data_IF_353035977226
#
_entry.id   IF_353035977226
#
_cell.length_a   1.000
_cell.length_b   1.000
_cell.length_c   1.000
_cell.angle_alpha   90.00
_cell.angle_beta   90.00
_cell.angle_gamma   90.00
#
_symmetry.space_group_name_H-M   'P 1'
#
loop_
_entity.id
_entity.type
_entity.pdbx_description
1 polymer ?
#
# COMPACT_ATOMS: atom_id res chain seq x y z
N UNK A 1 7.68 -18.45 -50.83
CA UNK A 1 7.04 -18.24 -49.74
C UNK A 1 7.84 -18.81 -48.28
N UNK A 2 7.82 -17.93 -47.16
CA UNK A 2 8.26 -18.49 -45.75
C UNK A 2 9.47 -17.64 -45.62
N UNK A 3 10.39 -16.64 -46.22
CA UNK A 3 11.73 -16.21 -45.76
C UNK A 3 11.40 -14.93 -44.86
N UNK A 4 10.18 -14.51 -45.13
CA UNK A 4 9.42 -13.38 -44.16
C UNK A 4 9.08 -13.90 -42.90
N UNK A 5 8.94 -15.17 -42.50
CA UNK A 5 8.30 -15.96 -41.28
C UNK A 5 9.49 -16.16 -40.09
N UNK A 6 10.82 -16.18 -40.72
CA UNK A 6 11.90 -16.37 -39.91
C UNK A 6 12.03 -15.20 -39.47
N UNK A 7 11.70 -13.78 -39.70
CA UNK A 7 12.11 -12.67 -39.17
C UNK A 7 11.11 -12.25 -38.01
N UNK A 8 9.91 -12.58 -38.35
CA UNK A 8 8.48 -12.23 -36.96
C UNK A 8 9.06 -12.48 -35.36
N UNK A 9 9.66 -13.81 -35.47
CA UNK A 9 9.91 -13.87 -33.90
C UNK A 9 11.25 -12.36 -33.52
N UNK A 10 11.98 -12.37 -34.67
CA UNK A 10 12.99 -10.83 -34.00
C UNK A 10 12.35 -10.20 -33.67
N UNK A 11 11.64 -9.31 -34.88
CA UNK A 11 10.44 -8.34 -34.35
C UNK A 11 9.39 -8.62 -33.15
N UNK A 12 9.03 -9.55 -32.68
CA UNK A 12 8.07 -9.31 -31.45
C UNK A 12 9.66 -9.44 -30.55
N UNK A 13 10.46 -9.80 -30.51
CA UNK A 13 11.56 -9.69 -29.44
C UNK A 13 11.98 -8.55 -29.22
N UNK A 14 11.64 -7.52 -30.41
CA UNK A 14 12.46 -6.16 -30.44
C UNK A 14 11.88 -5.28 -29.55
N UNK A 15 9.93 -5.87 -30.17
CA UNK A 15 9.76 -4.88 -29.81
C UNK A 15 8.44 -4.95 -28.52
N UNK A 16 8.98 -6.16 -27.92
CA UNK A 16 8.74 -6.31 -26.13
C UNK A 16 10.03 -5.77 -25.52
N UNK A 17 11.46 -6.21 -26.04
CA UNK A 17 12.06 -5.27 -25.19
C UNK A 17 12.62 -3.76 -25.45
N UNK A 18 11.88 -3.20 -26.14
CA UNK A 18 11.83 -1.87 -26.25
C UNK A 18 10.86 -1.71 -25.17
N UNK A 19 9.65 -2.64 -25.24
CA UNK A 19 8.31 -2.12 -24.08
C UNK A 19 8.76 -2.27 -22.93
N UNK A 20 9.95 -3.34 -22.84
CA UNK A 20 10.64 -3.49 -21.34
C UNK A 20 11.02 -2.50 -20.96
N UNK A 21 12.09 -2.32 -21.94
CA UNK A 21 12.96 -1.08 -21.55
C UNK A 21 12.75 0.67 -21.36
N UNK A 22 11.57 0.42 -21.73
CA UNK A 22 10.48 2.26 -21.63
C UNK A 22 10.05 1.96 -19.99
N UNK A 23 9.55 0.61 -19.58
CA UNK A 23 9.43 0.19 -18.25
C UNK A 23 11.03 0.93 -17.34
N UNK A 24 11.69 0.66 -17.03
CA UNK A 24 12.94 0.45 -16.40
C UNK A 24 13.32 2.38 -16.35
N UNK A 25 12.82 2.92 -17.32
CA UNK A 25 13.34 4.44 -17.36
C UNK A 25 12.27 5.08 -16.51
N UNK A 26 11.03 4.25 -15.95
CA UNK A 26 10.61 5.11 -15.23
C UNK A 26 10.42 5.17 -13.45
N UNK A 27 10.63 6.40 -12.66
CA UNK A 27 10.96 6.47 -11.39
C UNK A 27 9.94 5.71 -10.34
N UNK A 28 10.19 4.42 -10.15
CA UNK A 28 9.71 3.74 -9.23
C UNK A 28 9.74 4.29 -7.81
N UNK A 29 9.98 5.66 -7.50
CA UNK A 29 9.72 6.27 -5.99
C UNK A 29 8.17 7.25 -6.46
N UNK A 30 7.93 7.41 -7.63
CA UNK A 30 6.45 7.86 -7.83
C UNK A 30 5.22 6.86 -7.53
N UNK A 31 4.73 6.59 -6.56
CA UNK A 31 3.39 6.13 -6.09
C UNK A 31 2.53 6.35 -6.00
N UNK A 32 1.77 6.86 -7.34
CA UNK A 32 0.58 7.43 -7.29
C UNK A 32 -0.40 7.13 -6.66
N UNK A 33 -0.86 7.77 -5.60
CA UNK A 33 -2.21 7.36 -4.18
C UNK A 33 -3.31 6.99 -5.46
N UNK A 34 -3.74 5.87 -5.39
CA UNK A 34 -4.93 5.54 -6.07
C UNK A 34 -6.49 5.91 -5.36
N UNK A 35 -5.88 6.64 -4.31
CA UNK A 35 -7.55 6.87 -3.09
C UNK A 35 -6.87 8.31 -2.70
N UNK A 36 -6.72 9.51 -3.57
CA UNK A 36 -6.54 10.41 -3.42
C UNK A 36 -7.93 11.43 -3.82
N UNK A 37 -8.60 12.17 -2.66
CA UNK A 37 -9.85 13.25 -3.00
C UNK A 37 -10.75 11.84 -2.98
N UNK A 38 -10.71 10.69 -2.67
CA UNK A 38 -11.81 9.81 -2.49
C UNK A 38 -12.24 9.62 -0.83
N UNK A 39 -13.24 9.38 -0.63
CA UNK A 39 -13.88 9.06 0.75
C UNK A 39 -13.62 7.65 1.15
N UNK A 40 -12.74 7.43 2.81
CA UNK A 40 -12.33 5.91 2.70
C UNK A 40 -13.17 5.73 2.61
N UNK A 41 -12.84 3.59 2.60
CA UNK A 41 -14.17 2.72 1.91
C UNK A 41 -14.72 2.32 3.52
N UNK A 42 -16.00 1.90 3.30
CA UNK A 42 -16.99 1.11 4.49
C UNK A 42 -16.39 0.50 4.94
N UNK A 43 -16.23 0.79 6.52
CA UNK A 43 -15.67 -0.95 7.46
C UNK A 43 -16.31 -0.52 8.95
N UNK A 44 -16.42 -1.76 9.69
CA UNK A 44 -16.61 -2.29 11.21
C UNK A 44 -15.86 -2.99 11.62
N UNK A 45 -14.57 -3.14 12.11
CA UNK A 45 -13.82 -3.64 12.61
C UNK A 45 -13.40 -3.95 13.88
N UNK A 46 -13.50 -5.31 14.75
CA UNK A 46 -13.52 -5.58 16.44
C UNK A 46 -12.04 -5.22 16.46
N UNK A 47 -12.22 -4.99 17.54
CA UNK A 47 -10.77 -4.88 18.69
C UNK A 47 -9.84 -5.90 18.34
N UNK A 48 -8.62 -5.77 18.86
CA UNK A 48 -7.58 -7.19 18.70
C UNK A 48 -8.30 -8.08 19.94
N UNK A 49 -7.67 -9.12 19.67
CA UNK A 49 -8.27 -10.26 20.76
C UNK A 49 -7.36 -10.04 21.56
N UNK A 50 -8.17 -10.42 23.22
CA UNK A 50 -7.26 -10.12 24.46
C UNK A 50 -7.36 -8.81 24.77
N UNK A 51 -8.33 -7.34 23.79
CA UNK A 51 -8.19 -6.24 23.98
C UNK A 51 -10.01 -5.82 24.17
N UNK A 52 -10.11 -5.14 25.43
CA UNK A 52 -11.50 -4.83 25.98
C UNK A 52 -11.81 -3.44 25.51
N UNK A 53 -11.28 -2.59 24.62
CA UNK A 53 -11.63 -1.04 24.13
C UNK A 53 -12.31 -1.52 22.45
N UNK A 54 -12.68 -0.62 22.14
CA UNK A 54 -14.09 -0.85 21.63
C UNK A 54 -13.19 -0.63 19.97
N UNK A 55 -13.53 -1.26 19.00
CA UNK A 55 -13.48 -1.45 17.56
C UNK A 55 -12.95 -0.06 16.95
N UNK A 56 -12.88 -0.12 15.94
CA UNK A 56 -12.55 0.55 14.50
C UNK A 56 -14.04 0.73 13.75
N UNK A 57 -14.16 1.76 13.42
CA UNK A 57 -14.86 1.80 12.42
C UNK A 57 -14.97 2.80 11.31
N UNK A 58 -16.00 2.81 10.66
CA UNK A 58 -15.85 4.03 9.33
C UNK A 58 -16.17 5.54 9.94
N UNK A 59 -17.12 5.57 11.27
CA UNK A 59 -17.77 6.87 11.70
C UNK A 59 -16.49 7.16 12.39
N UNK A 60 -15.78 6.44 12.98
CA UNK A 60 -14.43 6.95 13.92
C UNK A 60 -13.32 7.94 12.96
N UNK A 61 -13.14 7.87 11.40
CA UNK A 61 -13.24 8.64 10.56
C UNK A 61 -13.72 9.66 10.75
N UNK A 62 -13.10 11.38 11.24
CA UNK A 62 -13.78 12.08 10.88
C UNK A 62 -13.13 13.13 11.99
N UNK A 63 -13.07 14.63 12.27
CA UNK A 63 -12.32 15.48 12.83
C UNK A 63 -11.54 15.98 12.79
N UNK A 64 -10.60 15.70 12.19
CA UNK A 64 -9.66 16.23 11.36
C UNK A 64 -8.62 15.79 10.46
N UNK A 65 -7.18 15.99 10.28
CA UNK A 65 -6.15 15.30 9.66
C UNK A 65 -5.42 13.78 10.98
N UNK A 66 -5.35 12.49 10.25
CA UNK A 66 -5.42 11.49 10.86
C UNK A 66 -4.57 10.33 10.44
N UNK A 67 -3.85 9.79 10.66
CA UNK A 67 -3.08 8.64 10.33
C UNK A 67 -3.57 7.25 10.74
N UNK A 68 -4.12 6.35 9.25
CA UNK A 68 -4.22 4.99 9.46
C UNK A 68 -3.51 4.37 9.16
N UNK A 69 -2.42 3.61 9.98
CA UNK A 69 -1.56 2.76 9.38
C UNK A 69 -1.59 1.14 9.55
N UNK A 70 -1.43 0.52 8.33
CA UNK A 70 -1.88 -0.88 8.34
C UNK A 70 -0.42 -1.80 9.01
N UNK A 71 -0.51 -2.84 9.45
CA UNK A 71 0.68 -3.14 10.05
C UNK A 71 0.08 -4.84 10.40
N UNK A 72 1.77 -5.52 10.51
CA UNK A 72 1.02 -7.02 10.99
C UNK A 72 2.65 -7.38 11.81
N UNK A 73 2.75 -8.12 12.59
CA UNK A 73 3.76 -8.77 13.52
C UNK A 73 4.74 -9.24 12.50
N UNK A 74 4.40 -9.92 11.56
CA UNK A 74 5.72 -10.45 10.22
C UNK A 74 5.85 -9.48 9.60
N UNK A 75 5.60 -8.11 9.54
CA UNK A 75 5.81 -6.96 8.36
C UNK A 75 7.29 -6.44 9.38
N UNK A 76 8.44 -6.70 8.80
CA UNK A 76 10.02 -5.95 9.16
C UNK A 76 9.46 -4.42 9.08
N UNK A 77 9.32 -4.42 7.32
CA UNK A 77 9.13 -2.55 7.63
C UNK A 77 8.03 -2.08 8.30
N UNK A 78 7.23 -2.35 8.70
CA UNK A 78 6.75 -1.73 9.89
C UNK A 78 7.08 -1.76 11.41
N UNK A 79 8.24 -2.29 11.42
CA UNK A 79 8.87 -2.56 12.80
C UNK A 79 9.61 -1.59 12.88
N UNK A 80 10.25 -1.15 11.20
CA UNK A 80 11.63 0.07 11.41
C UNK A 80 10.63 1.71 11.18
N UNK A 81 9.26 1.31 11.04
CA UNK A 81 8.79 2.54 10.49
C UNK A 81 7.74 3.19 12.24
N UNK A 82 7.76 1.68 13.04
CA UNK A 82 7.11 2.09 14.43
C UNK A 82 7.54 3.36 15.15
N UNK A 83 9.00 3.74 15.50
CA UNK A 83 9.27 4.31 16.30
C UNK A 83 9.01 6.16 15.18
N UNK A 84 8.90 6.36 14.14
CA UNK A 84 8.18 7.19 13.23
C UNK A 84 6.78 7.38 13.77
N UNK A 85 6.19 6.55 14.01
CA UNK A 85 4.87 6.52 14.14
C UNK A 85 4.69 7.27 15.35
N UNK A 86 5.14 6.71 16.18
CA UNK A 86 5.21 6.87 17.93
C UNK A 86 5.48 8.26 18.11
N UNK A 87 6.54 8.86 17.59
CA UNK A 87 6.85 10.44 17.10
C UNK A 87 5.69 11.01 16.94
N UNK A 88 5.18 10.34 16.01
CA UNK A 88 4.08 11.30 15.23
C UNK A 88 2.45 11.38 16.29
N UNK A 89 2.93 10.43 16.89
CA UNK A 89 1.17 10.14 17.97
C UNK A 89 1.72 11.30 19.27
N UNK A 90 2.94 11.40 19.50
CA UNK A 90 3.91 12.38 21.17
C UNK A 90 3.67 13.21 20.06
N UNK A 91 3.69 13.59 18.96
CA UNK A 91 3.34 15.06 18.07
C UNK A 91 1.85 15.65 18.29
N UNK A 92 0.94 14.69 18.49
CA UNK A 92 -0.52 15.14 18.79
C UNK A 92 -0.94 14.60 17.28
N UNK A 93 -0.53 13.82 16.33
CA UNK A 93 -1.37 13.07 15.47
C UNK A 93 -2.26 12.32 15.56
N UNK A 94 -3.62 12.36 15.60
CA UNK A 94 -4.22 11.26 15.94
C UNK A 94 -3.80 9.99 14.90
N UNK A 95 -3.70 8.89 15.30
CA UNK A 95 -2.91 7.44 14.92
C UNK A 95 -4.08 5.76 15.23
N UNK A 96 -4.63 5.46 14.18
CA UNK A 96 -5.38 4.53 14.02
C UNK A 96 -4.77 3.12 13.29
N UNK A 97 -4.07 2.45 14.15
CA UNK A 97 -3.66 0.80 13.51
C UNK A 97 -4.63 -0.11 13.00
N UNK A 98 -4.98 -0.92 11.80
CA UNK A 98 -5.08 -1.84 11.28
C UNK A 98 -4.21 -3.14 11.03
N UNK A 99 -4.35 -4.03 12.10
CA UNK A 99 -4.06 -5.01 12.10
C UNK A 99 -4.00 -6.00 10.90
N UNK A 100 -3.56 -6.26 9.76
CA UNK A 100 -3.94 -6.54 8.46
C UNK A 100 -3.30 -8.08 8.45
N UNK A 101 -4.41 -9.04 8.23
CA UNK A 101 -3.98 -10.41 8.33
C UNK A 101 -2.54 -11.00 8.51
N UNK A 102 -2.82 -10.59 9.83
CA UNK A 102 -1.56 -11.02 11.12
C UNK A 102 -2.39 -12.38 11.54
N UNK A 103 -1.30 -13.23 12.06
CA UNK A 103 -1.62 -14.49 12.66
C UNK A 103 -2.02 -14.13 14.30
N UNK A 104 -3.02 -14.90 14.76
CA UNK A 104 -2.84 -14.53 16.40
C UNK A 104 -1.93 -15.46 16.69
#
# INVERSE_FOLDING_TARGET
>A
MSRLLFVVPALVFVAIAGFLAIGLTRDPSTLPSALLDRPAPDFALPPLPGRDDAGFARADLGGGPMLVNFFASWCVPCRIEHPIIDRLAEAGVTVHGINYKDKP
#
